data_IF_037373219072
#
_entry.id   IF_037373219072
#
_cell.length_a   1.000
_cell.length_b   1.000
_cell.length_c   1.000
_cell.angle_alpha   90.00
_cell.angle_beta   90.00
_cell.angle_gamma   90.00
#
_symmetry.space_group_name_H-M   'P 1'
#
loop_
_entity.id
_entity.type
_entity.pdbx_description
1 polymer ?
#
# COMPACT_ATOMS: atom_id res chain seq x y z
N UNK A 1 52.64 47.86 -4.71
CA UNK A 1 51.77 47.06 -4.14
C UNK A 1 50.49 46.82 -4.06
N UNK A 2 49.81 46.12 -4.34
CA UNK A 2 48.53 45.81 -4.59
C UNK A 2 47.95 45.03 -3.49
N UNK A 3 47.53 44.99 -2.81
CA UNK A 3 46.77 43.73 -1.39
C UNK A 3 46.06 43.63 -2.57
N UNK A 4 46.67 42.51 -3.04
CA UNK A 4 45.68 41.51 -4.32
C UNK A 4 44.49 41.25 -3.04
N UNK A 5 43.34 41.07 -3.36
CA UNK A 5 42.43 40.93 -1.95
C UNK A 5 42.25 39.63 -2.53
N UNK A 6 42.89 39.25 -1.44
CA UNK A 6 42.57 37.79 -1.39
C UNK A 6 41.60 37.26 -1.83
N UNK A 7 41.14 36.13 -2.68
CA UNK A 7 39.80 35.71 -3.22
C UNK A 7 38.91 35.26 -2.06
N UNK A 8 37.99 36.37 -1.76
CA UNK A 8 37.01 35.79 -1.03
C UNK A 8 36.64 34.68 -1.15
N UNK A 9 37.21 33.22 -0.56
CA UNK A 9 36.54 31.92 -0.52
C UNK A 9 35.13 32.06 -0.84
N UNK A 10 34.26 31.94 -1.37
CA UNK A 10 33.11 31.40 -1.42
C UNK A 10 32.77 30.70 -0.65
N UNK A 11 31.74 31.16 0.00
CA UNK A 11 31.70 29.93 1.07
C UNK A 11 30.97 28.85 0.50
N UNK A 12 31.56 27.60 -0.19
CA UNK A 12 30.63 26.90 -0.41
C UNK A 12 29.40 26.12 0.06
N UNK A 13 28.35 26.26 -0.96
CA UNK A 13 27.29 25.98 -0.06
C UNK A 13 26.95 24.72 0.08
N UNK A 14 26.94 25.26 2.00
CA UNK A 14 26.45 23.71 2.77
C UNK A 14 25.42 23.02 2.00
N UNK A 15 25.66 21.80 1.96
CA UNK A 15 24.80 21.28 1.45
C UNK A 15 23.64 20.90 2.37
N UNK A 16 22.35 21.25 1.62
CA UNK A 16 21.12 21.72 2.38
C UNK A 16 20.99 20.05 2.88
N UNK A 17 20.60 19.99 4.39
CA UNK A 17 20.17 18.78 4.70
C UNK A 17 19.27 17.91 4.06
N UNK A 18 19.81 16.95 3.80
CA UNK A 18 18.27 16.08 3.19
C UNK A 18 17.32 16.09 4.18
N UNK A 19 16.44 16.69 3.77
CA UNK A 19 15.32 16.20 4.91
C UNK A 19 15.09 14.73 4.81
N UNK A 20 15.59 14.52 6.49
CA UNK A 20 15.55 12.86 6.96
C UNK A 20 13.70 12.86 6.83
N UNK A 21 13.39 11.65 6.20
CA UNK A 21 11.87 11.58 6.11
C UNK A 21 11.89 11.71 7.64
N UNK A 22 9.90 12.21 7.83
CA UNK A 22 9.87 12.32 8.68
C UNK A 22 9.68 10.70 9.45
N UNK A 23 10.06 10.24 10.85
CA UNK A 23 9.86 8.73 10.96
C UNK A 23 7.99 9.06 10.52
N UNK A 24 7.34 8.75 9.37
CA UNK A 24 5.72 8.02 9.80
C UNK A 24 5.78 6.74 10.29
N UNK A 25 4.93 6.71 11.04
CA UNK A 25 4.95 5.57 12.23
C UNK A 25 4.48 4.61 11.44
N UNK A 26 5.78 3.68 11.10
CA UNK A 26 5.99 2.84 10.35
C UNK A 26 5.13 1.79 10.55
N UNK A 27 3.77 1.59 9.43
CA UNK A 27 3.24 0.61 9.73
C UNK A 27 4.06 -1.08 9.93
N UNK A 28 3.43 -1.34 11.11
CA UNK A 28 4.33 -2.72 11.22
C UNK A 28 3.80 -3.71 10.93
N UNK A 29 2.17 -3.80 10.85
CA UNK A 29 1.18 -5.26 10.08
C UNK A 29 0.64 -4.64 9.23
N UNK A 30 -0.21 -5.37 8.73
CA UNK A 30 -1.69 -5.38 8.44
C UNK A 30 -2.45 -6.46 8.07
N UNK A 31 -3.52 -6.19 7.86
CA UNK A 31 -4.56 -7.34 7.67
C UNK A 31 -5.52 -7.31 7.16
N UNK A 32 -5.77 -8.22 6.55
CA UNK A 32 -6.76 -7.83 5.64
C UNK A 32 -8.10 -8.76 6.48
N UNK A 33 -9.39 -7.80 6.54
CA UNK A 33 -10.49 -8.70 7.21
C UNK A 33 -11.39 -8.41 6.31
N UNK A 34 -12.46 -9.41 6.95
CA UNK A 34 -13.53 -9.11 6.09
C UNK A 34 -15.04 -9.62 7.29
N UNK A 35 -16.04 -8.15 7.33
CA UNK A 35 -17.34 -8.36 8.01
C UNK A 35 -16.31 -8.61 9.56
N UNK A 36 -15.23 -7.84 9.87
CA UNK A 36 -14.25 -7.93 11.20
C UNK A 36 -13.56 -9.18 11.65
N UNK A 37 -13.48 -10.10 10.65
CA UNK A 37 -13.19 -11.13 10.75
C UNK A 37 -11.42 -11.70 10.09
N UNK A 38 -10.75 -11.62 10.69
CA UNK A 38 -9.64 -11.98 9.57
C UNK A 38 -9.61 -13.37 8.40
N UNK A 39 -8.85 -12.22 7.93
CA UNK A 39 -9.59 -13.28 6.30
C UNK A 39 -7.99 -13.48 5.73
N UNK A 40 -7.70 -14.72 5.47
CA UNK A 40 -6.42 -14.96 4.15
C UNK A 40 -7.15 -15.37 3.14
N UNK A 41 -8.15 -16.11 3.31
CA UNK A 41 -8.86 -16.80 1.88
C UNK A 41 -10.18 -16.58 1.89
N UNK A 42 -11.03 -16.29 1.18
CA UNK A 42 -12.57 -16.46 0.62
C UNK A 42 -12.66 -16.43 -1.01
N UNK A 43 -14.11 -17.27 -0.80
CA UNK A 43 -15.12 -17.68 -2.21
C UNK A 43 -16.11 -16.18 -2.69
N UNK A 44 -16.10 -15.93 -3.55
CA UNK A 44 -17.13 -15.51 -4.30
C UNK A 44 -17.51 -16.06 -5.60
N UNK A 45 -18.74 -14.94 -6.03
CA UNK A 45 -19.39 -15.39 -7.56
C UNK A 45 -18.86 -14.33 -8.64
N UNK A 46 -19.23 -14.74 -9.72
CA UNK A 46 -18.76 -13.68 -10.92
C UNK A 46 -19.92 -12.77 -10.85
N UNK A 47 -19.33 -11.70 -10.68
CA UNK A 47 -20.56 -10.35 -10.38
C UNK A 47 -20.71 -10.31 -8.82
N UNK A 48 -20.07 -10.78 -7.95
CA UNK A 48 -20.52 -10.25 -6.58
C UNK A 48 -19.07 -9.64 -6.26
N UNK A 49 -19.92 -8.51 -5.20
CA UNK A 49 -18.49 -7.51 -4.43
C UNK A 49 -18.54 -8.26 -3.21
N UNK A 50 -16.99 -8.02 -2.90
CA UNK A 50 -16.92 -8.10 -1.54
C UNK A 50 -16.10 -6.98 -0.57
N UNK A 51 -16.82 -6.72 0.18
CA UNK A 51 -16.13 -5.55 0.56
C UNK A 51 -14.68 -5.57 1.50
N UNK A 52 -13.65 -5.73 1.30
CA UNK A 52 -13.11 -5.78 2.69
C UNK A 52 -11.77 -4.37 2.89
N UNK A 53 -11.97 -5.29 4.87
CA UNK A 53 -11.55 -3.77 5.00
C UNK A 53 -9.59 -4.17 5.58
N UNK A 54 -8.73 -3.34 6.34
CA UNK A 54 -7.86 -4.06 6.98
C UNK A 54 -7.88 -3.07 8.17
N UNK A 55 -6.67 -3.72 8.75
CA UNK A 55 -6.60 -3.74 10.36
C UNK A 55 -4.71 -3.04 10.02
N UNK A 56 -4.67 -1.75 10.41
CA UNK A 56 -2.93 -1.98 10.59
C UNK A 56 -2.03 -1.37 11.83
N UNK A 57 -1.36 -1.68 12.01
CA UNK A 57 -0.79 -1.22 13.33
C UNK A 57 0.39 -0.43 13.29
N UNK A 58 0.66 0.19 13.72
CA UNK A 58 -0.16 0.75 15.31
C UNK A 58 -0.79 1.61 14.31
N UNK A 59 -2.43 1.57 15.08
CA UNK A 59 -3.25 2.84 14.36
C UNK A 59 -3.33 3.67 14.30
N UNK A 60 -4.26 4.69 14.04
CA UNK A 60 -4.04 6.25 13.59
C UNK A 60 -2.68 6.90 12.55
N UNK A 61 -2.23 6.00 11.76
CA UNK A 61 -1.31 6.32 10.86
C UNK A 61 -1.86 6.80 9.68
N UNK A 62 -1.90 7.87 9.00
CA UNK A 62 -2.84 8.32 7.71
C UNK A 62 -1.82 7.91 6.41
N UNK A 63 -2.03 6.56 6.37
CA UNK A 63 -1.78 5.46 5.51
C UNK A 63 -2.41 5.21 4.72
N UNK A 64 -2.12 5.38 3.81
CA UNK A 64 -2.86 5.08 1.77
C UNK A 64 -2.92 3.09 1.71
N UNK A 65 -3.73 2.56 1.78
CA UNK A 65 -3.72 1.09 1.70
C UNK A 65 -3.61 0.88 0.00
N UNK A 66 -3.07 0.38 -0.15
CA UNK A 66 -2.94 0.36 -2.08
C UNK A 66 -3.52 -1.17 -2.02
N UNK A 67 -4.28 -1.32 -3.22
CA UNK A 67 -4.81 -2.71 -3.11
C UNK A 67 -4.75 -3.11 -4.80
N UNK A 68 -4.27 -3.93 -4.62
CA UNK A 68 -4.01 -4.79 -6.48
C UNK A 68 -4.50 -6.13 -6.21
N UNK A 69 -4.69 -6.70 -7.94
CA UNK A 69 -5.23 -7.85 -7.99
C UNK A 69 -4.21 -8.90 -8.79
N UNK A 70 -3.66 -9.89 -8.15
CA UNK A 70 -3.07 -10.48 -9.32
C UNK A 70 -2.95 -10.72 -10.76
N UNK A 71 -4.19 -11.12 -11.15
CA UNK A 71 -5.50 -11.58 -12.18
C UNK A 71 -6.73 -11.10 -12.27
N UNK A 72 -6.65 -9.33 -12.71
CA UNK A 72 -7.72 -8.79 -12.88
C UNK A 72 -8.62 -9.37 -13.80
N UNK A 73 -8.58 -10.61 -14.61
CA UNK A 73 -9.72 -11.03 -15.33
C UNK A 73 -10.29 -12.30 -14.37
N UNK A 74 -9.31 -12.10 -13.40
CA UNK A 74 -10.48 -12.99 -12.52
C UNK A 74 -10.87 -12.34 -11.11
N UNK A 75 -10.71 -11.31 -10.99
CA UNK A 75 -11.21 -10.44 -9.99
C UNK A 75 -10.85 -9.37 -9.80
N UNK A 76 -11.35 -7.86 -9.85
CA UNK A 76 -10.51 -7.35 -9.62
C UNK A 76 -10.78 -6.34 -7.88
N UNK A 77 -9.93 -5.28 -7.62
CA UNK A 77 -10.28 -4.56 -6.30
C UNK A 77 -10.37 -3.30 -6.66
N UNK A 78 -11.12 -2.50 -5.73
CA UNK A 78 -11.28 -1.27 -5.90
C UNK A 78 -10.19 -0.05 -4.98
N UNK A 79 -10.03 0.51 -5.06
CA UNK A 79 -9.23 1.67 -3.94
C UNK A 79 -9.77 1.53 -2.57
N UNK A 80 -11.16 1.20 -2.45
CA UNK A 80 -11.57 1.18 -1.06
C UNK A 80 -11.41 -0.55 -0.73
N UNK A 81 -11.40 -1.61 -1.54
CA UNK A 81 -10.88 -2.89 -1.23
C UNK A 81 -11.79 -3.97 -1.41
N UNK A 82 -13.11 -3.00 -2.42
CA UNK A 82 -14.20 -3.94 -2.63
C UNK A 82 -13.37 -4.81 -4.07
N UNK A 83 -13.68 -6.11 -3.76
CA UNK A 83 -13.36 -7.09 -4.46
C UNK A 83 -14.69 -7.65 -5.40
N UNK A 84 -14.40 -7.35 -7.06
CA UNK A 84 -15.56 -7.93 -7.60
C UNK A 84 -14.96 -9.11 -8.43
N UNK A 85 -15.97 -10.28 -8.77
CA UNK A 85 -15.60 -11.17 -9.43
C UNK A 85 -15.97 -10.68 -10.81
N UNK A 86 -15.08 -11.37 -11.68
CA UNK A 86 -15.13 -11.06 -12.88
C UNK A 86 -15.15 -11.67 -13.94
N UNK A 87 -14.18 -13.40 -13.72
CA UNK A 87 -13.86 -14.40 -14.28
C UNK A 87 -14.00 -15.40 -13.26
N UNK A 88 -14.79 -16.68 -13.71
CA UNK A 88 -14.52 -17.84 -12.76
C UNK A 88 -12.41 -18.28 -12.58
N UNK A 89 -12.05 -18.75 -11.60
CA UNK A 89 -10.90 -18.86 -11.49
C UNK A 89 -10.32 -18.14 -9.71
N UNK A 90 -9.41 -18.64 -9.44
CA UNK A 90 -8.41 -18.17 -8.09
C UNK A 90 -7.69 -17.13 -8.50
N UNK A 91 -7.11 -15.91 -7.91
CA UNK A 91 -6.35 -14.67 -7.69
C UNK A 91 -6.16 -14.67 -6.34
N UNK A 92 -5.31 -13.77 -6.44
CA UNK A 92 -4.60 -13.08 -5.34
C UNK A 92 -4.53 -11.34 -4.83
N UNK A 93 -5.25 -11.01 -3.89
CA UNK A 93 -5.39 -9.48 -3.67
C UNK A 93 -4.67 -9.33 -2.75
N UNK A 94 -3.92 -8.07 -2.85
CA UNK A 94 -2.41 -8.01 -2.15
C UNK A 94 -2.54 -6.50 -1.54
N UNK A 95 -2.83 -6.11 0.13
CA UNK A 95 -2.84 -4.92 0.08
C UNK A 95 -2.03 -4.43 0.38
N UNK A 96 -1.28 -3.00 0.55
CA UNK A 96 0.16 -2.64 0.75
C UNK A 96 0.19 -1.30 1.37
N UNK A 97 0.79 -1.40 2.54
CA UNK A 97 0.84 -0.05 3.32
C UNK A 97 2.24 0.62 3.78
N UNK A 98 2.67 1.31 3.68
CA UNK A 98 3.75 1.59 4.00
C UNK A 98 5.15 0.60 4.39
N UNK A 99 5.04 -0.11 3.27
CA UNK A 99 6.08 -1.03 3.31
C UNK A 99 5.52 -2.74 3.71
N UNK A 100 4.45 -2.37 4.02
CA UNK A 100 3.44 -4.04 4.66
C UNK A 100 2.97 -4.30 3.82
N UNK A 101 2.69 -5.69 3.82
CA UNK A 101 1.85 -6.22 3.04
C UNK A 101 1.55 -7.46 3.05
N UNK A 102 -0.25 -7.42 2.85
CA UNK A 102 -0.96 -8.84 3.58
C UNK A 102 -1.62 -9.50 2.19
N UNK A 103 -1.81 -10.63 1.79
CA UNK A 103 -2.18 -11.10 0.57
C UNK A 103 -3.38 -11.94 1.08
N UNK A 104 -4.47 -11.96 0.15
CA UNK A 104 -5.73 -12.78 0.33
C UNK A 104 -5.76 -13.73 -1.18
N UNK A 105 -6.07 -14.75 -0.94
CA UNK A 105 -6.69 -16.17 -1.48
C UNK A 105 -7.68 -15.48 -2.44
N UNK A 106 -8.34 -15.07 -3.39
CA UNK A 106 -10.20 -14.97 -3.92
C UNK A 106 -10.11 -15.95 -4.44
N UNK A 107 -11.31 -16.96 -4.61
CA UNK A 107 -11.42 -18.17 -5.56
C UNK A 107 -12.66 -17.24 -5.81
N UNK A 108 -12.92 -17.07 -7.43
CA UNK A 108 -14.28 -16.62 -8.09
C UNK A 108 -14.31 -18.18 -8.44
N UNK A 109 -16.35 -18.56 -8.67
CA UNK A 109 -16.66 -19.13 -8.77
C UNK A 109 -17.58 -18.71 -10.03
N UNK A 110 -18.36 -19.84 -11.05
CA UNK A 110 -18.88 -19.38 -11.68
C UNK A 110 -20.42 -19.15 -11.24
N UNK A 111 -21.12 -17.64 -11.70
CA UNK A 111 -22.29 -17.31 -11.27
C UNK A 111 -23.50 -18.43 -11.80
#
# INVERSE_FOLDING_TARGET
TVSSAAPVATPTPTPEPTPTPTPTPSVTSITITFLGSKRTEFAAKVGDEVPLSTTIYPAGGNQTVTWSSKDESIATVSDKGVVTGVGKGTTTITAECGGVKADCTVYITAK
#
